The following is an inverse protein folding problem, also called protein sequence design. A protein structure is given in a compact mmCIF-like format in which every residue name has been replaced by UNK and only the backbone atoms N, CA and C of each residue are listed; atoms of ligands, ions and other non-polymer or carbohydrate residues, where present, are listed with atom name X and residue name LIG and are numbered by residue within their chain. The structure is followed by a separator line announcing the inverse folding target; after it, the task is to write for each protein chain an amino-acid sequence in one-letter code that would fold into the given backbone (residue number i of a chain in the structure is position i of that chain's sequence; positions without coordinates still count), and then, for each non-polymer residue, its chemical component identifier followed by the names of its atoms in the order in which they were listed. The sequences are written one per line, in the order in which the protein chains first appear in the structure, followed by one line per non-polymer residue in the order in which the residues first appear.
data_IF_340846548039
#
_entry.id   IF_340846548039
#
_cell.length_a   1.000
_cell.length_b   1.000
_cell.length_c   1.000
_cell.angle_alpha   90.00
_cell.angle_beta   90.00
_cell.angle_gamma   90.00
#
_symmetry.space_group_name_H-M   'P 1'
#
loop_
_entity.id
_entity.type
_entity.pdbx_description
1 polymer ?
#
# COMPACT_ATOMS: atom_id res chain seq x y z
N UNK A 1 2.62 24.85 -0.12
CA UNK A 1 3.15 24.18 0.99
C UNK A 1 2.03 22.92 0.70
N UNK A 2 2.59 21.98 0.52
CA UNK A 2 2.23 20.88 0.10
C UNK A 2 2.85 20.23 1.56
N UNK A 3 1.73 19.97 2.76
CA UNK A 3 1.55 19.37 3.71
C UNK A 3 1.00 17.61 3.48
N UNK A 4 1.70 16.71 2.73
CA UNK A 4 1.70 15.34 2.48
C UNK A 4 1.95 14.97 4.06
N UNK A 5 1.37 14.55 4.76
CA UNK A 5 1.42 14.02 6.44
C UNK A 5 1.56 12.52 5.96
N UNK A 6 2.66 11.40 6.05
CA UNK A 6 2.93 10.27 5.47
C UNK A 6 2.39 9.50 6.99
N UNK A 7 0.83 9.01 6.58
CA UNK A 7 0.56 7.82 7.50
C UNK A 7 1.37 6.49 7.49
N UNK A 8 2.24 6.98 8.41
CA UNK A 8 3.34 5.60 8.96
C UNK A 8 2.62 4.46 8.69
N UNK A 9 2.64 3.37 8.16
CA UNK A 9 1.99 1.68 8.01
C UNK A 9 3.10 1.20 9.42
N UNK A 10 2.37 0.81 10.21
CA UNK A 10 2.98 -0.45 11.26
C UNK A 10 1.95 -1.44 11.05
N UNK A 11 2.74 -2.10 10.10
CA UNK A 11 1.95 -3.62 9.93
C UNK A 11 2.89 -4.15 11.05
N UNK A 12 2.13 -4.66 12.01
CA UNK A 12 2.25 -5.21 12.96
C UNK A 12 2.17 -6.76 12.30
N UNK A 13 2.77 -7.57 12.27
CA UNK A 13 2.51 -8.89 12.32
C UNK A 13 2.35 -10.01 13.31
N UNK A 14 1.38 -10.54 13.33
CA UNK A 14 1.12 -11.49 14.64
C UNK A 14 1.45 -13.01 14.39
N UNK A 15 2.85 -13.55 14.51
CA UNK A 15 3.18 -14.90 13.98
C UNK A 15 2.17 -15.72 15.57
N UNK A 16 1.40 -16.80 14.98
CA UNK A 16 0.57 -17.92 15.27
C UNK A 16 0.95 -18.75 14.76
N UNK A 17 2.12 -19.20 15.93
CA UNK A 17 2.66 -21.05 15.71
C UNK A 17 1.18 -22.22 16.15
N UNK A 18 1.14 -23.06 15.33
CA UNK A 18 0.69 -24.30 16.20
C UNK A 18 0.11 -25.25 15.60
N UNK A 19 0.25 -26.45 15.72
CA UNK A 19 -0.35 -27.55 15.43
C UNK A 19 -0.37 -28.52 14.52
N UNK A 20 0.65 -29.81 14.54
CA UNK A 20 0.47 -31.12 13.75
C UNK A 20 -0.59 -31.59 14.06
N UNK A 21 -0.98 -32.46 12.76
CA UNK A 21 -2.19 -33.21 12.67
C UNK A 21 -1.70 -34.65 11.34
N UNK A 22 -1.45 -35.61 11.54
CA UNK A 22 -1.13 -36.57 10.80
C UNK A 22 -2.32 -37.25 9.66
N UNK A 23 -1.81 -37.77 8.81
CA UNK A 23 -2.13 -38.92 8.22
C UNK A 23 -3.99 -38.80 7.61
N UNK A 24 -3.61 -39.26 5.98
CA UNK A 24 -3.71 -40.55 5.10
C UNK A 24 -4.05 -39.80 3.81
N UNK A 25 -3.08 -40.46 2.73
CA UNK A 25 -3.29 -40.82 1.54
C UNK A 25 -4.17 -41.12 0.72
N UNK A 26 -5.19 -40.55 -0.60
CA UNK A 26 -5.23 -41.56 -1.24
C UNK A 26 -4.93 -41.56 -2.87
N UNK A 27 -4.87 -42.37 -3.61
CA UNK A 27 -3.76 -42.79 -5.09
C UNK A 27 -4.54 -41.84 -6.16
N UNK A 28 -3.88 -41.82 -6.83
CA UNK A 28 -3.87 -40.72 -8.07
C UNK A 28 -5.16 -40.69 -9.38
N UNK A 29 -5.77 -39.64 -9.49
CA UNK A 29 -6.33 -39.23 -10.91
C UNK A 29 -6.33 -37.95 -11.15
N UNK A 30 -6.04 -37.23 -12.23
CA UNK A 30 -6.37 -36.15 -13.21
C UNK A 30 -5.07 -35.43 -13.16
N UNK A 31 -4.25 -35.42 -14.34
CA UNK A 31 -3.29 -34.44 -15.43
C UNK A 31 -4.65 -33.26 -15.05
N UNK A 32 -4.51 -32.03 -13.71
CA UNK A 32 -4.67 -30.79 -14.09
C UNK A 32 -3.35 -29.95 -14.18
N UNK A 33 -3.22 -28.90 -14.90
CA UNK A 33 -1.97 -28.02 -15.27
C UNK A 33 -2.04 -27.50 -13.97
N UNK A 34 -0.78 -27.81 -13.10
CA UNK A 34 -0.11 -27.77 -12.19
C UNK A 34 0.96 -26.14 -13.08
N UNK A 35 0.25 -24.88 -12.84
CA UNK A 35 1.16 -23.66 -13.51
C UNK A 35 1.97 -23.61 -12.03
N UNK A 36 3.06 -24.27 -11.88
CA UNK A 36 4.39 -23.92 -11.18
C UNK A 36 3.97 -22.81 -10.21
N UNK A 37 4.19 -22.92 -9.49
CA UNK A 37 3.81 -21.34 -8.75
C UNK A 37 5.55 -20.94 -7.84
N UNK A 38 5.98 -20.34 -9.21
CA UNK A 38 7.17 -20.18 -9.27
C UNK A 38 7.62 -19.69 -7.09
N UNK A 39 8.74 -19.86 -7.28
CA UNK A 39 9.16 -19.74 -5.56
C UNK A 39 9.49 -18.66 -5.84
N UNK A 40 8.35 -17.61 -4.39
CA UNK A 40 8.85 -16.42 -4.21
C UNK A 40 10.24 -15.79 -3.90
N UNK A 41 10.90 -15.05 -4.81
CA UNK A 41 12.32 -14.61 -4.56
C UNK A 41 13.01 -14.29 -2.65
N UNK A 42 13.61 -15.31 -2.29
CA UNK A 42 14.31 -15.16 -1.14
C UNK A 42 15.37 -13.81 -1.06
N UNK A 43 15.09 -13.26 -0.44
CA UNK A 43 15.65 -11.51 0.00
C UNK A 43 17.10 -11.93 0.44
N UNK A 44 18.01 -11.64 -0.07
CA UNK A 44 19.80 -11.31 0.65
C UNK A 44 19.06 -10.97 2.16
N UNK A 45 19.84 -11.18 3.23
CA UNK A 45 20.09 -10.94 4.34
C UNK A 45 20.32 -9.53 4.64
N UNK A 46 22.07 -9.55 4.04
CA UNK A 46 21.92 -7.78 4.12
C UNK A 46 21.26 -7.15 3.38
N UNK A 47 21.11 -7.33 2.39
CA UNK A 47 19.61 -6.42 1.73
C UNK A 47 18.35 -6.10 2.62
N UNK A 48 18.36 -7.03 2.95
CA UNK A 48 16.63 -7.05 4.17
C UNK A 48 17.35 -5.88 5.04
N UNK A 49 18.56 -5.93 5.96
CA UNK A 49 18.91 -5.45 6.85
C UNK A 49 18.68 -3.77 6.42
N UNK A 50 19.69 -3.37 5.44
CA UNK A 50 19.69 -2.04 4.53
C UNK A 50 18.26 -1.34 4.33
N UNK A 51 17.42 -2.36 3.85
CA UNK A 51 15.92 -1.96 3.72
C UNK A 51 15.21 -1.64 4.70
N UNK A 52 15.40 -2.03 5.94
CA UNK A 52 14.89 -1.94 7.15
C UNK A 52 15.26 -0.74 8.03
N UNK A 53 16.77 -0.14 7.41
CA UNK A 53 17.40 1.48 7.41
C UNK A 53 16.25 2.41 7.13
N UNK A 54 16.15 1.75 5.21
CA UNK A 54 15.88 2.91 4.47
C UNK A 54 13.93 3.15 4.86
N UNK A 55 13.20 1.88 5.15
CA UNK A 55 11.63 2.01 5.76
C UNK A 55 12.01 3.22 6.63
N UNK A 56 13.26 3.09 7.46
CA UNK A 56 13.13 3.64 9.13
C UNK A 56 13.41 5.12 9.11
N UNK A 57 14.38 5.59 7.49
CA UNK A 57 14.74 7.44 7.31
C UNK A 57 13.30 7.60 6.78
N UNK A 58 12.50 6.73 5.71
CA UNK A 58 11.21 6.85 5.19
C UNK A 58 10.03 7.51 6.12
N UNK A 59 9.99 6.63 6.90
CA UNK A 59 9.07 7.30 8.17
C UNK A 59 9.31 8.12 9.03
N UNK A 60 10.82 9.11 8.81
CA UNK A 60 10.67 10.10 9.65
C UNK A 60 10.83 11.16 8.31
N UNK A 61 10.69 10.67 7.45
CA UNK A 61 10.75 11.95 5.95
C UNK A 61 11.57 11.89 5.60
N UNK A 62 13.22 11.64 5.47
CA UNK A 62 13.88 11.88 5.06
C UNK A 62 14.06 10.71 3.88
N UNK A 63 13.21 11.41 2.65
CA UNK A 63 12.85 10.84 1.65
C UNK A 63 14.22 10.42 0.86
N UNK A 64 15.46 11.63 0.83
CA UNK A 64 16.93 11.34 0.05
C UNK A 64 17.60 10.02 1.01
N UNK A 65 17.26 9.96 2.00
CA UNK A 65 18.31 9.10 2.59
C UNK A 65 17.53 7.75 2.30
N UNK A 66 16.29 7.40 2.82
CA UNK A 66 15.39 6.24 2.54
C UNK A 66 15.99 5.99 1.02
N UNK A 67 15.93 6.72 0.09
CA UNK A 67 16.02 6.55 -1.27
C UNK A 67 17.06 5.93 -1.53
N UNK A 68 18.19 6.23 -0.91
CA UNK A 68 20.03 6.19 -1.11
C UNK A 68 20.21 4.67 -0.39
N UNK A 69 19.87 4.44 0.93
CA UNK A 69 19.27 3.39 1.42
C UNK A 69 18.56 2.58 0.49
N UNK A 70 17.64 2.32 -0.30
CA UNK A 70 16.69 1.45 -1.43
C UNK A 70 17.50 0.84 -2.21
N UNK A 71 18.40 1.78 -2.72
CA UNK A 71 19.34 1.45 -3.63
C UNK A 71 20.86 0.83 -3.35
N UNK A 72 21.44 0.97 -1.71
CA UNK A 72 22.44 0.20 -1.39
C UNK A 72 21.56 -1.37 -1.33
N UNK A 73 20.50 -1.31 -0.54
CA UNK A 73 19.75 -2.57 -0.31
C UNK A 73 19.60 -3.60 -2.20
N UNK A 74 19.33 -2.80 -3.15
CA UNK A 74 19.31 -3.83 -4.62
C UNK A 74 20.15 -3.29 -5.06
N UNK A 75 21.68 -3.13 -4.70
CA UNK A 75 23.09 -3.40 -4.81
C UNK A 75 23.63 -4.75 -4.50
N UNK A 76 22.80 -4.93 -3.37
CA UNK A 76 23.22 -6.32 -2.83
C UNK A 76 21.94 -7.22 -2.68
N UNK A 77 20.56 -7.02 -3.59
CA UNK A 77 19.92 -7.95 -3.86
C UNK A 77 19.11 -7.10 -5.17
N UNK A 78 19.20 -7.15 -6.12
CA UNK A 78 18.39 -6.50 -7.34
C UNK A 78 16.78 -7.18 -6.99
N UNK A 79 16.05 -8.21 -6.98
CA UNK A 79 15.51 -8.84 -6.78
C UNK A 79 14.69 -8.69 -5.51
N UNK A 80 15.00 -7.70 -4.37
CA UNK A 80 14.42 -7.11 -3.24
C UNK A 80 12.70 -6.27 -3.54
N UNK A 81 11.80 -7.05 -4.05
CA UNK A 81 10.87 -6.52 -4.18
C UNK A 81 10.15 -5.96 -3.13
N UNK A 82 11.01 -5.62 -1.91
CA UNK A 82 10.48 -5.11 -0.99
C UNK A 82 11.20 -3.48 -0.99
N UNK A 83 12.39 -3.33 -1.32
CA UNK A 83 13.53 -2.02 -1.80
C UNK A 83 13.02 -1.38 -2.83
N UNK A 84 12.48 -2.42 -4.03
CA UNK A 84 12.17 -1.99 -4.91
C UNK A 84 10.81 -0.92 -4.91
N UNK A 85 9.78 -1.81 -3.83
CA UNK A 85 8.22 -0.75 -3.75
C UNK A 85 8.64 0.33 -3.06
N UNK A 86 9.33 0.60 -1.98
CA UNK A 86 9.84 1.62 -1.12
C UNK A 86 10.73 2.87 -2.38
N UNK A 87 11.45 2.46 -3.23
CA UNK A 87 12.55 3.06 -3.96
C UNK A 87 11.17 4.04 -5.26
N UNK A 88 10.18 2.65 -5.04
CA UNK A 88 9.21 3.33 -6.37
C UNK A 88 8.39 4.43 -5.68
N UNK A 89 7.24 3.95 -4.50
CA UNK A 89 7.05 5.09 -3.77
C UNK A 89 7.63 6.61 -3.70
N UNK A 90 9.10 6.30 -3.05
CA UNK A 90 9.88 7.86 -2.92
C UNK A 90 9.58 8.25 -4.68
N UNK A 91 10.24 7.56 -5.23
CA UNK A 91 10.05 8.24 -6.81
C UNK A 91 8.95 9.12 -7.46
N UNK A 92 7.75 8.36 -7.04
CA UNK A 92 6.60 8.51 -7.51
C UNK A 92 6.41 9.77 -6.71
N UNK A 93 6.43 10.39 -5.27
CA UNK A 93 6.73 11.08 -4.52
C UNK A 93 7.12 12.87 -5.03
N UNK A 94 8.33 12.43 -5.51
CA UNK A 94 9.78 13.28 -5.35
C UNK A 94 10.00 13.48 -6.74
N UNK A 95 9.88 12.39 -7.45
CA UNK A 95 10.35 12.43 -9.39
C UNK A 95 9.38 12.64 -9.96
N UNK A 96 8.59 11.27 -10.37
CA UNK A 96 7.32 11.37 -10.95
C UNK A 96 6.72 10.19 -10.96
N UNK A 97 5.43 9.95 -10.94
CA UNK A 97 5.02 8.93 -10.61
C UNK A 97 4.86 8.28 -11.37
N UNK A 98 5.03 8.19 -12.71
CA UNK A 98 5.21 7.46 -13.99
C UNK A 98 6.71 6.13 -13.58
N UNK A 99 7.83 7.24 -13.11
CA UNK A 99 8.79 6.09 -12.43
C UNK A 99 8.56 5.62 -11.97
N UNK A 100 7.49 5.83 -10.38
CA UNK A 100 7.53 5.53 -9.52
C UNK A 100 6.88 4.52 -9.82
N UNK A 101 5.58 3.98 -10.29
CA UNK A 101 4.90 3.60 -10.87
C UNK A 101 5.79 2.35 -12.01
N UNK A 102 6.77 2.30 -12.73
CA UNK A 102 7.52 1.30 -13.54
C UNK A 102 8.47 0.87 -12.73
N UNK A 103 9.07 1.23 -11.66
CA UNK A 103 9.86 0.65 -10.12
C UNK A 103 8.66 -0.29 -9.38
N UNK A 104 7.13 0.07 -8.79
CA UNK A 104 6.27 -1.02 -8.12
C UNK A 104 5.90 -2.23 -9.02
N UNK A 105 6.17 -1.90 -10.54
CA UNK A 105 5.69 -2.77 -11.24
C UNK A 105 6.75 -4.06 -11.43
N UNK A 106 7.95 -3.15 -11.67
CA UNK A 106 8.92 -4.63 -11.13
C UNK A 106 8.91 -5.26 -9.82
N UNK A 107 8.83 -4.53 -8.14
CA UNK A 107 8.30 -5.26 -7.43
C UNK A 107 6.97 -6.12 -7.53
N UNK A 108 6.45 -6.16 -7.96
CA UNK A 108 5.13 -6.91 -7.97
C UNK A 108 5.40 -8.26 -9.09
N UNK A 109 6.45 -7.99 -10.14
CA UNK A 109 6.70 -9.06 -10.90
C UNK A 109 7.60 -10.04 -10.48
N UNK A 110 7.91 -9.97 -9.38
CA UNK A 110 9.09 -10.76 -8.52
C UNK A 110 8.49 -11.50 -7.41
N UNK A 111 7.12 -10.82 -6.99
CA UNK A 111 6.22 -11.01 -5.25
C UNK A 111 5.06 -10.48 -5.92
N UNK A 112 4.13 -10.96 -6.54
CA UNK A 112 2.44 -10.97 -6.83
C UNK A 112 1.96 -10.39 -5.69
N UNK A 113 2.36 -11.19 -4.54
CA UNK A 113 1.51 -11.34 -3.35
C UNK A 113 2.15 -10.29 -2.53
N UNK A 114 2.90 -9.34 -2.74
CA UNK A 114 3.44 -8.39 -1.70
C UNK A 114 2.52 -7.78 -1.56
N UNK A 115 1.62 -7.28 -0.45
CA UNK A 115 0.39 -6.09 -0.47
C UNK A 115 0.84 -4.51 -0.32
N UNK A 116 2.15 -4.55 0.12
CA UNK A 116 2.86 -3.10 0.46
C UNK A 116 2.39 -2.58 -0.95
N UNK A 117 3.05 -3.56 -1.86
CA UNK A 117 3.08 -2.85 -3.46
C UNK A 117 2.29 -2.37 -4.14
N UNK A 118 1.13 -3.45 -3.83
CA UNK A 118 -0.42 -2.92 -4.17
C UNK A 118 -0.99 -1.77 -3.20
N UNK A 119 -0.66 -1.82 -2.40
CA UNK A 119 -0.59 0.10 -1.94
C UNK A 119 -0.05 1.36 -2.14
N UNK A 120 1.48 0.73 -2.57
CA UNK A 120 1.96 2.07 -2.94
C UNK A 120 2.17 2.17 -4.72
N UNK A 121 1.69 0.93 -5.34
CA UNK A 121 0.98 1.53 -6.72
C UNK A 121 -0.25 2.33 -6.45
N UNK A 122 -1.30 2.13 -5.62
CA UNK A 122 -2.52 2.52 -5.37
C UNK A 122 -2.05 4.28 -5.30
N UNK A 123 -1.04 4.16 -4.30
CA UNK A 123 -0.68 6.34 -3.88
C UNK A 123 0.16 6.49 -5.35
N UNK A 124 1.09 5.78 -6.11
CA UNK A 124 1.42 6.33 -7.43
C UNK A 124 0.87 6.31 -8.40
N UNK A 125 -0.36 5.69 -8.71
CA UNK A 125 -1.77 5.67 -9.82
C UNK A 125 -2.44 7.15 -9.32
N UNK A 126 -2.97 7.21 -8.22
CA UNK A 126 -2.89 8.64 -7.19
C UNK A 126 -2.11 10.04 -7.58
N UNK A 127 -0.90 10.21 -7.60
CA UNK A 127 -0.05 11.23 -7.54
C UNK A 127 -0.24 11.52 -9.66
N UNK A 128 -0.28 10.26 -10.15
CA UNK A 128 -0.68 10.50 -11.30
C UNK A 128 -2.11 10.96 -11.78
N UNK A 129 -3.00 11.11 -10.70
CA UNK A 129 -4.40 11.17 -11.10
C UNK A 129 -4.81 10.24 -12.06
N UNK A 130 -4.63 8.94 -11.93
CA UNK A 130 -5.39 7.65 -12.67
C UNK A 130 -5.71 7.24 -11.63
N UNK A 131 -6.98 7.90 -11.25
CA UNK A 131 -7.95 7.67 -10.11
C UNK A 131 -8.59 6.12 -10.26
N UNK A 132 -8.99 5.65 -11.04
CA UNK A 132 -9.48 4.42 -11.46
C UNK A 132 -8.66 3.11 -11.04
N UNK A 133 -7.51 3.59 -12.11
CA UNK A 133 -6.45 2.44 -11.39
C UNK A 133 -5.79 2.53 -9.99
N UNK A 134 -6.02 3.91 -9.27
CA UNK A 134 -5.63 4.09 -7.74
C UNK A 134 -6.66 2.79 -7.02
N UNK A 135 -7.89 3.26 -7.46
CA UNK A 135 -8.97 2.74 -6.66
C UNK A 135 -8.96 0.89 -6.85
N UNK A 136 -8.80 0.50 -8.12
CA UNK A 136 -8.32 -0.56 -8.17
C UNK A 136 -7.29 -1.70 -7.97
N UNK A 137 -6.34 -0.99 -7.42
CA UNK A 137 -4.88 -0.91 -6.59
C UNK A 137 -4.86 -1.27 -5.05
N UNK A 138 -6.09 -0.14 -4.75
CA UNK A 138 -6.53 0.14 -3.54
C UNK A 138 -7.30 -0.96 -2.66
N UNK A 139 -8.69 -1.93 -3.93
CA UNK A 139 -9.06 -2.67 -3.36
C UNK A 139 -8.37 -3.92 -3.71
N UNK A 140 -7.36 -4.03 -4.23
CA UNK A 140 -6.64 -5.39 -4.06
C UNK A 140 -5.96 -5.53 -2.83
N UNK A 141 -5.74 -4.45 -2.56
CA UNK A 141 -5.13 -4.41 -0.93
C UNK A 141 -6.50 -4.83 0.22
N UNK A 142 -7.54 -4.25 -0.07
CA UNK A 142 -8.74 -5.00 0.49
C UNK A 142 -9.22 -6.29 0.49
N UNK A 143 -8.22 -7.12 -0.92
CA UNK A 143 -8.67 -8.26 -1.32
C UNK A 143 -8.00 -9.30 0.04
N UNK A 144 -6.89 -8.41 0.11
CA UNK A 144 -6.06 -9.94 1.34
C UNK A 144 -6.05 -9.00 2.56
N UNK A 145 -6.43 -8.05 3.63
CA UNK A 145 -6.85 -7.01 4.31
C UNK A 145 -7.94 -5.93 4.47
N UNK A 146 -9.39 -6.97 4.59
CA UNK A 146 -10.14 -6.09 4.64
C UNK A 146 -10.39 -5.30 5.37
N UNK A 147 -9.69 -5.23 6.68
CA UNK A 147 -9.21 -3.99 7.59
C UNK A 147 -8.27 -3.14 7.46
N UNK A 148 -7.85 -2.83 6.37
CA UNK A 148 -6.78 -1.90 6.01
C UNK A 148 -8.04 -0.66 5.75
N UNK A 149 -7.59 0.13 7.42
CA UNK A 149 -8.05 1.73 7.05
C UNK A 149 -7.63 2.45 5.86
N UNK A 150 -6.81 2.40 5.95
CA UNK A 150 -5.77 3.52 4.43
C UNK A 150 -6.48 3.51 3.09
N UNK A 151 -6.59 1.88 3.28
CA UNK A 151 -7.30 1.54 1.71
C UNK A 151 -8.42 1.78 1.15
N UNK A 152 -9.11 1.81 2.15
CA UNK A 152 -11.08 2.78 2.87
C UNK A 152 -10.54 4.07 2.54
N UNK A 153 -9.80 4.58 3.04
CA UNK A 153 -9.42 6.21 3.25
C UNK A 153 -8.97 6.52 1.54
N UNK A 154 -8.31 5.63 0.78
CA UNK A 154 -7.70 6.06 -0.42
C UNK A 154 -8.20 5.90 -1.33
N UNK A 155 -9.07 5.17 -1.63
CA UNK A 155 -10.70 5.17 -2.26
C UNK A 155 -11.40 6.52 -2.06
N UNK A 156 -12.02 6.57 -0.94
CA UNK A 156 -12.79 7.55 -0.28
C UNK A 156 -11.55 9.51 -1.02
N UNK A 157 -10.45 9.15 -0.89
CA UNK A 157 -9.99 10.61 -1.28
C UNK A 157 -9.93 10.78 -2.81
N UNK A 158 -9.66 9.14 -3.59
CA UNK A 158 -9.99 9.30 -5.10
C UNK A 158 -11.43 10.00 -5.81
N UNK A 159 -12.27 9.10 -4.83
CA UNK A 159 -14.06 9.61 -4.93
C UNK A 159 -14.09 10.83 -5.14
N UNK A 160 -13.94 11.52 -3.56
CA UNK A 160 -13.43 12.89 -3.62
C UNK A 160 -12.69 13.66 -4.39
N UNK A 161 -11.64 13.73 -5.35
CA UNK A 161 -10.81 14.05 -6.26
C UNK A 161 -11.49 14.20 -7.45
N UNK A 162 -12.72 13.34 -7.69
CA UNK A 162 -13.34 12.93 -9.11
C UNK A 162 -14.35 13.49 -8.62
N UNK A 163 -14.97 14.47 -7.58
CA UNK A 163 -16.34 14.80 -7.36
C UNK A 163 -17.61 13.75 -7.33
N UNK A 164 -17.20 12.94 -7.23
CA UNK A 164 -17.94 11.56 -6.41
C UNK A 164 -18.37 11.52 -4.95
N UNK A 165 -19.29 12.55 -4.82
CA UNK A 165 -20.08 12.81 -3.29
C UNK A 165 -20.05 11.34 -2.99
N UNK A 166 -21.13 10.98 -3.00
CA UNK A 166 -21.66 9.65 -2.47
C UNK A 166 -20.69 8.21 -2.31
N UNK A 167 -19.82 8.29 -3.07
CA UNK A 167 -18.71 7.00 -3.09
C UNK A 167 -17.86 7.50 -2.08
N UNK A 168 -17.56 8.93 -2.09
CA UNK A 168 -16.51 9.69 -0.98
C UNK A 168 -16.98 9.43 0.01
N UNK A 169 -18.21 9.45 0.47
CA UNK A 169 -18.27 9.60 1.84
C UNK A 169 -18.63 8.35 2.12
N UNK A 170 -19.32 6.97 1.61
CA UNK A 170 -19.53 5.88 1.71
C UNK A 170 -18.04 5.31 2.23
N UNK A 171 -16.78 5.18 1.04
CA UNK A 171 -15.41 4.43 1.58
C UNK A 171 -15.21 5.50 2.55
N UNK A 172 -15.24 6.74 3.04
CA UNK A 172 -15.03 7.77 3.84
C UNK A 172 -15.37 7.38 5.51
N UNK A 173 -17.01 6.68 5.34
CA UNK A 173 -17.41 5.81 6.42
C UNK A 173 -16.31 4.66 7.21
N UNK A 174 -16.48 3.99 5.87
CA UNK A 174 -15.56 2.77 6.38
C UNK A 174 -14.14 2.80 6.55
N UNK A 175 -13.34 3.74 6.70
CA UNK A 175 -12.34 4.15 7.14
C UNK A 175 -12.46 5.00 8.60
N UNK A 176 -13.45 5.53 8.37
CA UNK A 176 -13.76 5.89 10.04
C UNK A 176 -14.24 4.93 11.16
N UNK A 177 -15.19 4.03 10.74
CA UNK A 177 -15.57 3.18 11.13
C UNK A 177 -14.80 2.13 11.93
N UNK A 178 -13.31 1.89 11.21
CA UNK A 178 -12.47 1.14 11.58
C UNK A 178 -11.19 1.78 12.45
N UNK A 179 -10.99 3.31 12.37
CA UNK A 179 -9.89 4.03 12.98
C UNK A 179 -10.62 5.30 13.09
N UNK A 180 -11.37 5.89 13.71
CA UNK A 180 -12.17 7.05 13.75
C UNK A 180 -11.17 8.11 14.70
N UNK A 181 -10.14 7.61 15.55
CA UNK A 181 -9.13 8.47 16.04
C UNK A 181 -8.01 9.05 14.94
N UNK A 182 -7.87 8.36 13.74
CA UNK A 182 -7.15 9.19 13.22
C UNK A 182 -7.46 9.51 12.03
N UNK A 183 -8.82 8.95 11.65
CA UNK A 183 -9.37 9.25 10.39
C UNK A 183 -10.20 10.80 10.33
N UNK A 184 -10.38 10.75 11.65
CA UNK A 184 -11.59 11.80 11.32
C UNK A 184 -10.62 13.05 11.72
N UNK A 185 -9.43 13.32 12.26
CA UNK A 185 -8.49 14.61 11.91
C UNK A 185 -7.94 14.93 10.42
N UNK A 186 -7.76 13.67 10.01
CA UNK A 186 -7.07 13.59 8.58
C UNK A 186 -8.07 14.15 7.64
N UNK A 187 -9.32 13.36 7.98
CA UNK A 187 -10.61 13.61 6.36
C UNK A 187 -10.67 15.47 6.78
N UNK A 188 -10.71 15.60 7.83
CA UNK A 188 -11.17 17.10 7.88
C UNK A 188 -9.99 18.03 7.42
N UNK A 189 -8.71 17.68 7.54
CA UNK A 189 -7.31 18.68 7.39
C UNK A 189 -7.34 18.19 5.92
N UNK A 190 -7.83 17.59 5.33
CA UNK A 190 -7.11 17.19 4.00
C UNK A 190 -8.08 17.71 2.99
N UNK A 191 -6.99 18.64 1.78
CA UNK A 191 -7.80 19.64 0.36
C UNK A 191 -8.92 18.55 -0.43
N UNK A 192 -8.27 17.39 -0.15
CA UNK A 192 -9.71 16.17 -1.22
C UNK A 192 -10.56 16.59 -0.85
N UNK A 193 -11.01 17.05 0.64
CA UNK A 193 -12.46 16.99 0.79
C UNK A 193 -13.04 18.38 1.60
N UNK A 194 -12.08 19.30 1.08
CA UNK A 194 -12.25 20.68 1.33
C UNK A 194 -13.94 21.41 0.91
N UNK A 195 -14.22 20.74 -0.73
CA UNK A 195 -15.29 20.83 -1.07
C UNK A 195 -16.68 20.34 -0.41
N UNK A 196 -16.11 19.51 0.60
CA UNK A 196 -17.57 18.80 1.65
C UNK A 196 -17.18 19.77 2.96
N UNK A 197 -16.49 20.30 3.48
CA UNK A 197 -16.61 20.88 4.92
C UNK A 197 -17.96 21.61 4.66
N UNK A 198 -18.50 21.90 4.03
CA UNK A 198 -20.34 22.84 3.83
C UNK A 198 -21.24 21.33 4.11
N UNK A 199 -20.98 20.57 3.87
CA UNK A 199 -22.01 19.39 3.43
C UNK A 199 -21.87 18.44 4.92
N UNK A 200 -23.45 18.34 5.37
CA UNK A 200 -24.11 17.95 6.62
C UNK A 200 -23.66 16.71 6.84
N UNK A 201 -23.58 15.36 5.72
CA UNK A 201 -23.35 14.47 5.56
C UNK A 201 -22.17 14.12 5.87
N UNK A 202 -20.64 14.77 5.30
CA UNK A 202 -19.72 14.54 5.49
C UNK A 202 -19.28 15.41 7.07
N UNK A 203 -19.92 16.91 7.98
CA UNK A 203 -19.87 16.60 9.20
C UNK A 203 -19.94 15.85 9.90
N UNK A 204 -20.90 14.94 10.24
CA UNK A 204 -21.62 13.76 10.85
C UNK A 204 -20.20 12.69 11.06
N UNK A 205 -19.38 12.87 9.80
CA UNK A 205 -18.57 11.52 9.61
C UNK A 205 -17.07 12.28 10.39
N UNK A 206 -16.69 13.69 10.20
CA UNK A 206 -15.33 13.94 11.19
C UNK A 206 -15.64 14.90 12.19
N UNK A 207 -16.54 15.07 12.95
CA UNK A 207 -17.30 15.25 14.26
C UNK A 207 -17.20 14.17 14.76
#
# INVERSE_FOLDING_TARGET
MKSIILAALMITAALTAGGCGSSKAPSPSSAASSAAVSAVHQINEESQQIYRKAVTAYGKGDHLHALELANQALEKDGENYKALSLKGIIQAFDISPEEGIGTIQKSLSINPDYVQAYFDMAMAQKLGKHYDESIRFFQKVLDKDPHNTWSYYGIATNYADKRDKAKALEYLKKAVDLDPKNVKPQAAAQDHFQWLHGDADFQKLVK
#
